data_IF_247136126534
#
_entry.id   IF_247136126534
#
_cell.length_a   1.000
_cell.length_b   1.000
_cell.length_c   1.000
_cell.angle_alpha   90.00
_cell.angle_beta   90.00
_cell.angle_gamma   90.00
#
_symmetry.space_group_name_H-M   'P 1'
#
loop_
_entity.id
_entity.type
_entity.pdbx_description
1 polymer ?
#
# COMPACT_ATOMS: atom_id res chain seq x y z
N UNK A 1 0.34 19.51 -10.77
CA UNK A 1 0.42 19.37 -9.39
C UNK A 1 0.18 17.65 -9.24
N UNK A 2 1.62 17.24 -9.17
CA UNK A 2 1.64 16.12 -8.22
C UNK A 2 1.38 16.25 -7.06
N UNK A 3 -0.11 15.54 -6.20
CA UNK A 3 -0.47 15.12 -5.47
C UNK A 3 0.07 14.56 -4.37
N UNK A 4 1.53 14.44 -3.78
CA UNK A 4 2.01 13.40 -2.77
C UNK A 4 0.91 13.85 -1.64
N UNK A 5 0.13 12.82 -1.89
CA UNK A 5 -0.79 13.00 -0.76
C UNK A 5 0.19 12.64 0.52
N UNK A 6 0.51 13.57 0.99
CA UNK A 6 0.96 13.06 2.49
C UNK A 6 -0.39 12.51 2.96
N UNK A 7 -0.63 11.08 3.19
CA UNK A 7 -1.41 9.67 3.92
C UNK A 7 -1.00 9.56 4.97
N UNK A 8 -0.81 10.37 5.81
CA UNK A 8 -0.55 10.30 7.27
C UNK A 8 -1.69 9.16 7.35
N UNK A 9 -1.14 8.19 7.43
CA UNK A 9 -2.02 6.98 8.43
C UNK A 9 -3.24 6.46 7.23
N UNK A 10 -2.88 6.55 6.20
CA UNK A 10 -3.13 4.96 5.24
C UNK A 10 -2.06 4.21 3.86
N UNK A 11 -1.07 4.44 4.66
CA UNK A 11 0.05 3.54 4.49
C UNK A 11 -0.72 2.29 4.98
N UNK A 12 -0.95 1.37 4.25
CA UNK A 12 -0.77 -0.21 4.59
C UNK A 12 0.35 -0.72 4.04
N UNK A 13 1.16 -0.15 5.26
CA UNK A 13 2.32 -0.73 6.01
C UNK A 13 2.08 -1.62 6.13
N UNK A 14 1.65 -2.75 5.06
CA UNK A 14 1.74 -4.16 5.76
C UNK A 14 3.02 -4.33 6.45
N UNK A 15 3.25 -3.84 7.73
CA UNK A 15 3.99 -4.06 8.57
C UNK A 15 3.97 -5.75 8.74
N UNK A 16 4.78 -6.21 7.81
CA UNK A 16 5.04 -8.35 7.96
C UNK A 16 5.32 -8.53 9.47
N UNK A 17 4.48 -7.92 10.42
CA UNK A 17 4.73 -8.34 11.88
C UNK A 17 3.73 -9.93 11.43
N UNK A 18 5.03 -10.69 10.59
CA UNK A 18 4.55 -12.12 11.05
C UNK A 18 5.76 -12.95 10.04
N UNK A 19 6.58 -13.20 11.35
CA UNK A 19 7.66 -14.26 11.00
C UNK A 19 6.89 -15.48 10.24
N UNK A 20 6.18 -15.57 9.42
CA UNK A 20 6.69 -16.85 8.40
C UNK A 20 8.15 -17.09 7.66
N UNK A 21 8.93 -17.91 8.14
CA UNK A 21 9.48 -18.40 7.48
C UNK A 21 9.55 -19.07 6.43
N UNK A 22 8.94 -18.60 4.86
CA UNK A 22 9.18 -19.77 4.00
C UNK A 22 10.30 -19.34 3.47
N UNK A 23 11.03 -20.85 3.42
CA UNK A 23 12.24 -20.84 2.85
C UNK A 23 12.70 -20.81 1.61
N UNK A 24 13.68 -20.46 1.55
CA UNK A 24 15.16 -20.75 0.42
C UNK A 24 14.71 -19.72 -0.65
N UNK A 25 15.58 -18.77 -0.40
CA UNK A 25 16.15 -18.59 -1.92
C UNK A 25 18.28 -18.14 -1.70
N UNK A 26 18.68 -19.09 -1.97
CA UNK A 26 20.35 -18.72 -2.03
C UNK A 26 20.60 -17.80 -2.86
N UNK A 27 21.44 -17.38 -2.39
CA UNK A 27 22.42 -16.12 -2.66
C UNK A 27 22.58 -14.37 -2.85
N UNK A 28 22.27 -13.88 -1.80
CA UNK A 28 22.97 -12.75 -2.01
C UNK A 28 24.60 -12.96 -1.03
N UNK A 29 25.45 -12.49 -1.83
CA UNK A 29 26.86 -13.08 -1.17
C UNK A 29 27.13 -11.55 -0.46
N UNK A 30 26.61 -11.19 0.52
CA UNK A 30 27.12 -10.44 1.67
C UNK A 30 26.45 -10.12 2.99
N UNK A 31 26.72 -10.15 4.00
CA UNK A 31 25.91 -9.76 5.05
C UNK A 31 25.17 -8.65 5.18
N UNK A 32 25.12 -7.83 3.99
CA UNK A 32 24.30 -6.19 3.41
C UNK A 32 22.84 -7.54 3.29
N UNK A 33 21.64 -7.32 4.16
CA UNK A 33 20.20 -7.20 3.87
C UNK A 33 20.28 -6.90 1.98
N UNK A 34 19.62 -7.69 1.37
CA UNK A 34 19.22 -7.31 0.24
C UNK A 34 17.92 -6.68 0.04
N UNK A 35 17.85 -5.19 0.30
CA UNK A 35 16.79 -4.40 0.54
C UNK A 35 16.06 -4.34 -0.68
N UNK A 36 14.81 -4.59 -1.03
CA UNK A 36 13.84 -4.50 -2.06
C UNK A 36 12.99 -3.54 -2.10
N UNK A 37 13.10 -2.46 -2.99
CA UNK A 37 12.13 -1.64 -2.79
C UNK A 37 10.97 -2.03 -4.06
N UNK A 38 9.87 -1.67 -4.36
CA UNK A 38 8.78 -1.78 -5.05
C UNK A 38 7.45 -0.50 -5.39
N UNK A 39 7.55 -0.39 -6.51
CA UNK A 39 7.20 1.35 -6.58
C UNK A 39 6.51 0.84 -7.88
N UNK A 40 5.01 1.30 -8.34
CA UNK A 40 4.27 0.65 -9.14
C UNK A 40 3.12 2.02 -9.00
N UNK A 41 2.68 2.10 -10.43
CA UNK A 41 1.45 2.52 -10.66
C UNK A 41 0.55 2.30 -10.51
N UNK A 42 -1.24 2.36 -9.65
CA UNK A 42 -1.86 1.68 -9.13
C UNK A 42 -3.06 2.50 -10.42
N UNK A 43 -3.08 1.54 -11.23
CA UNK A 43 -4.35 1.89 -12.11
C UNK A 43 -5.72 0.69 -11.89
N UNK A 44 -6.84 1.56 -11.66
CA UNK A 44 -8.28 0.60 -11.16
C UNK A 44 -8.68 1.19 -12.54
N UNK A 45 -8.46 1.78 -13.52
CA UNK A 45 -9.48 1.68 -14.83
C UNK A 45 -10.12 0.04 -15.31
N UNK A 46 -11.24 -0.17 -15.52
CA UNK A 46 -11.69 -1.31 -16.40
C UNK A 46 -11.75 -1.72 -17.79
N UNK A 47 -11.46 -2.30 -18.16
CA UNK A 47 -11.77 -3.83 -17.72
C UNK A 47 -10.57 -4.13 -16.86
N UNK A 48 -10.71 -4.59 -15.58
CA UNK A 48 -9.67 -5.46 -14.90
C UNK A 48 -9.67 -7.13 -14.79
N UNK A 49 -8.91 -7.66 -15.66
CA UNK A 49 -9.38 -9.08 -15.58
C UNK A 49 -8.43 -9.84 -14.38
N UNK A 50 -7.68 -9.07 -13.75
CA UNK A 50 -7.14 -9.77 -12.17
C UNK A 50 -7.43 -8.34 -11.23
N UNK A 51 -8.14 -8.44 -10.01
CA UNK A 51 -8.06 -7.49 -9.11
C UNK A 51 -6.88 -6.74 -8.47
N UNK A 52 -6.95 -5.53 -8.51
CA UNK A 52 -5.63 -4.75 -8.09
C UNK A 52 -5.36 -5.48 -6.90
N UNK A 53 -5.60 -5.68 -5.81
CA UNK A 53 -5.27 -6.02 -4.98
C UNK A 53 -4.65 -7.55 -5.01
N UNK A 54 -4.98 -8.51 -5.92
CA UNK A 54 -4.69 -9.96 -6.04
C UNK A 54 -3.11 -9.25 -7.01
N UNK A 55 -2.98 -8.55 -8.11
CA UNK A 55 -1.85 -7.82 -8.39
C UNK A 55 -0.79 -7.94 -7.60
N UNK A 56 -1.31 -6.58 -6.89
CA UNK A 56 -0.21 -5.93 -5.25
C UNK A 56 0.35 -7.58 -4.86
N UNK A 57 -0.38 -8.32 -3.90
CA UNK A 57 -0.08 -9.40 -3.54
C UNK A 57 1.19 -10.48 -4.58
N UNK A 58 0.66 -10.64 -5.97
CA UNK A 58 1.68 -11.69 -6.78
C UNK A 58 2.71 -10.44 -6.77
N UNK A 59 3.21 -9.32 -7.04
CA UNK A 59 3.63 -8.35 -7.49
C UNK A 59 4.71 -8.23 -5.54
N UNK A 60 4.31 -8.51 -4.62
CA UNK A 60 4.95 -8.32 -3.39
C UNK A 60 5.30 -10.00 -3.03
N UNK A 61 5.03 -11.29 -3.79
CA UNK A 61 5.71 -12.12 -3.06
C UNK A 61 6.99 -12.74 -4.66
N UNK A 62 6.29 -11.96 -5.64
CA UNK A 62 7.47 -11.44 -6.69
C UNK A 62 8.91 -10.92 -6.33
N UNK A 63 8.33 -9.82 -5.70
CA UNK A 63 9.54 -8.62 -5.11
C UNK A 63 10.77 -9.26 -3.67
N UNK A 64 9.67 -10.52 -2.82
CA UNK A 64 10.22 -10.90 -1.84
C UNK A 64 11.10 -11.80 -2.64
N UNK A 65 11.20 -12.24 -3.52
CA UNK A 65 12.14 -13.47 -4.24
C UNK A 65 13.92 -12.58 -3.89
N UNK A 66 12.93 -11.57 -4.93
CA UNK A 66 14.88 -10.65 -4.94
C UNK A 66 15.38 -10.54 -2.79
N UNK A 67 14.73 -10.50 -2.31
CA UNK A 67 15.50 -9.93 -1.04
C UNK A 67 14.03 -9.30 0.15
N UNK A 68 14.48 -8.96 0.91
CA UNK A 68 13.24 -8.28 1.92
C UNK A 68 12.69 -6.77 1.54
N UNK A 69 11.85 -7.36 1.08
CA UNK A 69 11.00 -5.90 0.89
C UNK A 69 10.54 -5.09 2.00
N UNK A 70 11.32 -3.83 1.39
CA UNK A 70 11.36 -2.38 3.05
C UNK A 70 10.47 -1.71 2.07
N UNK A 71 10.39 -1.78 1.43
CA UNK A 71 9.69 -0.14 0.57
C UNK A 71 8.56 -0.83 -0.07
N UNK A 72 7.16 -0.62 -0.37
CA UNK A 72 6.18 -0.68 -1.16
C UNK A 72 5.53 0.41 -1.56
N UNK A 73 5.47 1.53 -2.56
CA UNK A 73 4.48 2.27 -2.56
C UNK A 73 3.86 2.29 -4.24
N UNK A 74 2.54 2.33 -3.77
CA UNK A 74 2.08 2.47 -5.29
C UNK A 74 1.55 3.94 -5.25
N UNK A 75 1.92 4.62 -6.68
CA UNK A 75 1.37 5.60 -6.94
C UNK A 75 -0.02 5.86 -7.74
N UNK A 76 -0.92 6.86 -7.39
CA UNK A 76 -2.12 6.83 -8.28
C UNK A 76 -2.40 8.33 -8.74
N UNK A 77 -3.11 8.49 -10.09
CA UNK A 77 -3.82 9.56 -9.98
C UNK A 77 -5.27 9.73 -9.87
N UNK A 78 -5.95 11.07 -9.16
CA UNK A 78 -7.45 11.46 -9.43
C UNK A 78 -8.06 10.39 -9.80
N UNK A 79 -8.03 9.76 -11.45
CA UNK A 79 -8.61 9.02 -11.86
C UNK A 79 -9.19 8.02 -11.34
N UNK A 80 -7.88 7.11 -10.95
CA UNK A 80 -7.40 5.88 -10.12
C UNK A 80 -8.57 5.49 -9.16
N UNK A 81 -8.57 7.14 -8.22
CA UNK A 81 -10.01 7.28 -7.36
C UNK A 81 -11.34 6.86 -7.91
N UNK A 82 -11.44 7.62 -9.07
CA UNK A 82 -13.03 7.25 -9.91
C UNK A 82 -13.86 6.10 -9.80
N UNK A 83 -12.61 5.33 -10.40
CA UNK A 83 -13.24 3.25 -10.78
C UNK A 83 -13.12 2.53 -9.16
N UNK A 84 -13.24 3.69 -7.92
CA UNK A 84 -13.31 2.62 -6.22
C UNK A 84 -14.86 2.78 -6.07
N UNK A 85 -15.51 1.56 -5.78
CA UNK A 85 -16.72 1.57 -5.30
C UNK A 85 -17.43 2.23 -4.39
N UNK A 86 -18.35 2.87 -4.97
CA UNK A 86 -19.06 4.31 -3.97
C UNK A 86 -18.49 3.95 -2.63
N UNK A 87 -19.41 2.72 -1.64
CA UNK A 87 -19.17 2.56 -0.42
C UNK A 87 -17.72 2.68 0.11
N UNK A 88 -16.97 2.38 -0.60
CA UNK A 88 -15.33 2.49 -0.12
C UNK A 88 -15.07 4.17 -0.30
N UNK A 89 -15.99 5.07 -1.18
CA UNK A 89 -15.06 6.65 -1.61
C UNK A 89 -16.26 6.85 0.03
N UNK A 90 -17.40 6.76 0.67
CA UNK A 90 -17.94 7.45 1.34
C UNK A 90 -17.60 7.06 2.64
N UNK A 91 -17.37 6.19 2.88
CA UNK A 91 -16.77 5.25 4.27
C UNK A 91 -14.92 6.26 4.02
N UNK A 92 -14.23 6.65 3.30
CA UNK A 92 -13.25 7.46 2.96
C UNK A 92 -13.27 8.77 3.62
N UNK A 93 -14.62 9.42 3.08
CA UNK A 93 -15.02 10.66 3.71
C UNK A 93 -15.37 10.88 4.85
N UNK A 94 -16.41 9.93 5.51
CA UNK A 94 -16.57 9.82 7.07
C UNK A 94 -14.86 9.82 7.59
N UNK A 95 -14.24 8.76 7.38
CA UNK A 95 -13.40 8.68 8.13
C UNK A 95 -12.27 9.93 8.31
N UNK A 96 -12.23 10.15 7.36
CA UNK A 96 -11.54 11.95 6.77
C UNK A 96 -11.86 13.11 7.71
N UNK A 97 -13.44 12.99 7.81
CA UNK A 97 -14.02 13.90 8.86
C UNK A 97 -13.89 13.93 10.31
N UNK A 98 -13.55 12.52 10.45
CA UNK A 98 -13.38 11.57 12.05
C UNK A 98 -11.81 12.50 12.22
N UNK A 99 -10.84 11.69 11.11
CA UNK A 99 -9.37 12.58 11.24
C UNK A 99 -9.31 13.91 11.79
N UNK A 100 -10.35 14.79 10.52
CA UNK A 100 -10.26 16.21 10.76
C UNK A 100 -10.34 16.65 12.27
N UNK A 101 -11.64 15.73 13.22
CA UNK A 101 -11.92 16.30 14.41
C UNK A 101 -11.44 15.60 15.49
N UNK A 102 -10.48 14.70 15.21
CA UNK A 102 -9.37 14.28 15.81
C UNK A 102 -7.99 14.82 16.15
N UNK A 103 -7.73 15.65 14.92
CA UNK A 103 -6.33 16.66 14.94
C UNK A 103 -6.95 17.68 15.38
N UNK A 104 -8.30 18.13 15.96
CA UNK A 104 -8.60 19.57 16.21
C UNK A 104 -8.87 19.36 17.69
N UNK A 105 -8.78 18.03 18.44
CA UNK A 105 -8.69 17.84 19.81
C UNK A 105 -10.56 17.98 20.03
N UNK A 106 -11.02 18.07 19.17
CA UNK A 106 -12.61 17.51 19.15
C UNK A 106 -13.03 16.45 19.99
N UNK A 107 -12.00 15.77 18.97
CA UNK A 107 -12.77 13.95 20.21
C UNK A 107 -11.62 13.74 20.01
N UNK A 108 -11.51 12.31 21.11
CA UNK A 108 -10.54 11.61 21.16
C UNK A 108 -10.61 10.32 20.23
N UNK A 109 -9.05 10.22 20.06
CA UNK A 109 -8.48 9.14 18.90
C UNK A 109 -9.02 7.82 19.97
N UNK A 110 -9.57 7.06 18.63
CA UNK A 110 -10.49 5.68 19.14
C UNK A 110 -9.07 4.78 19.25
#
# INVERSE_FOLDING_TARGET
MVSILKFRRIFYTIEATRKESYGALRHCHSEKLCRVGFFWDLDNKPPNSIPPYEVANKLRIAAASFGVVRHMVAYANSHTFSHVPHVVRESRKERQLLYSLENKGVIKPA
#
